data_IF_739759096404
#
_entry.id   IF_739759096404
#
_cell.length_a   1.000
_cell.length_b   1.000
_cell.length_c   1.000
_cell.angle_alpha   90.00
_cell.angle_beta   90.00
_cell.angle_gamma   90.00
#
_symmetry.space_group_name_H-M   'P 1'
#
loop_
_entity.id
_entity.type
_entity.pdbx_description
1 polymer ?
#
# COMPACT_ATOMS: atom_id res chain seq x y z
N UNK A 1 1.62 24.71 -1.03
CA UNK A 1 1.39 23.28 -1.67
C UNK A 1 0.05 23.47 -0.45
N UNK A 2 -1.09 22.71 -1.51
CA UNK A 2 -1.95 22.71 -0.54
C UNK A 2 -2.38 22.02 0.40
N UNK A 3 -2.86 22.07 1.73
CA UNK A 3 -3.21 21.16 2.83
C UNK A 3 -3.83 20.61 2.87
N UNK A 4 -3.85 18.84 2.92
CA UNK A 4 -4.73 17.90 2.27
C UNK A 4 -6.16 18.74 3.79
N UNK A 5 -7.59 18.25 3.12
CA UNK A 5 -8.58 18.57 3.86
C UNK A 5 -8.36 17.46 5.08
N UNK A 6 -9.36 17.19 6.16
CA UNK A 6 -9.43 16.20 7.10
C UNK A 6 -9.94 15.17 6.63
N UNK A 7 -10.79 15.49 5.08
CA UNK A 7 -11.85 14.54 4.59
C UNK A 7 -10.20 13.67 3.49
N UNK A 8 -9.43 14.40 3.23
CA UNK A 8 -8.43 14.17 1.73
C UNK A 8 -7.70 13.19 2.77
N UNK A 9 -7.32 13.56 3.94
CA UNK A 9 -6.53 12.93 5.05
C UNK A 9 -7.13 11.34 5.32
N UNK A 10 -8.84 11.20 5.62
CA UNK A 10 -9.73 10.11 5.55
C UNK A 10 -9.02 9.31 4.34
N UNK A 11 -9.62 9.81 3.54
CA UNK A 11 -9.58 8.78 2.54
C UNK A 11 -7.70 8.09 2.28
N UNK A 12 -6.74 9.34 2.36
CA UNK A 12 -4.92 8.01 2.88
C UNK A 12 -5.59 7.59 3.90
N UNK A 13 -5.83 7.75 4.99
CA UNK A 13 -5.72 6.89 5.81
C UNK A 13 -6.51 5.67 5.57
N UNK A 14 -7.63 5.40 4.99
CA UNK A 14 -8.85 4.13 4.34
C UNK A 14 -7.73 3.44 3.35
N UNK A 15 -7.55 3.92 2.72
CA UNK A 15 -6.63 3.70 1.34
C UNK A 15 -5.14 2.97 1.98
N UNK A 16 -4.50 3.75 2.65
CA UNK A 16 -3.84 2.65 3.49
C UNK A 16 -3.99 1.20 3.88
N UNK A 17 -5.33 1.29 4.69
CA UNK A 17 -6.14 0.28 5.40
C UNK A 17 -6.16 -0.92 4.13
N UNK A 18 -6.32 -0.31 3.24
CA UNK A 18 -7.07 -1.44 1.69
C UNK A 18 -5.41 -1.88 1.65
N UNK A 19 -4.45 -0.85 1.46
CA UNK A 19 -2.95 -1.91 0.56
C UNK A 19 -2.28 -2.56 1.86
N UNK A 20 -2.18 -2.59 3.24
CA UNK A 20 -2.28 -3.15 4.12
C UNK A 20 -2.96 -4.58 3.61
N UNK A 21 -3.82 -5.18 3.53
CA UNK A 21 -4.92 -5.75 3.17
C UNK A 21 -4.60 -6.70 2.26
N UNK A 22 -3.75 -5.91 1.07
CA UNK A 22 -3.76 -6.19 0.04
C UNK A 22 -2.50 -6.98 0.16
N UNK A 23 -0.89 -6.25 0.74
CA UNK A 23 -0.39 -6.99 1.81
C UNK A 23 0.02 -8.21 2.12
N UNK A 24 -1.16 -8.43 2.98
CA UNK A 24 -1.34 -9.84 3.80
C UNK A 24 -2.13 -10.49 2.59
N UNK A 25 -2.57 -10.13 2.21
CA UNK A 25 -3.43 -11.26 0.90
C UNK A 25 -1.87 -11.90 0.06
N UNK A 26 -1.32 -10.77 -0.79
CA UNK A 26 -0.10 -11.28 -1.29
C UNK A 26 0.95 -12.19 -0.76
N UNK A 27 1.27 -12.30 0.67
CA UNK A 27 1.95 -12.88 1.17
C UNK A 27 1.71 -14.07 1.73
N UNK A 28 0.01 -13.61 1.97
CA UNK A 28 -0.65 -15.69 2.15
C UNK A 28 -0.19 -16.69 0.48
N UNK A 29 -0.87 -15.65 -0.54
CA UNK A 29 -0.52 -16.30 -1.87
C UNK A 29 0.59 -16.77 -2.18
N UNK A 30 1.78 -15.83 -1.73
CA UNK A 30 3.24 -16.20 -2.09
C UNK A 30 3.55 -17.64 -1.33
N UNK A 31 2.87 -17.88 -0.35
CA UNK A 31 2.93 -19.07 1.13
C UNK A 31 2.19 -20.32 0.36
N UNK A 32 0.94 -20.43 -0.23
CA UNK A 32 0.07 -21.29 -1.14
C UNK A 32 0.85 -21.77 -1.98
N UNK A 33 1.13 -20.72 -3.40
CA UNK A 33 1.53 -21.03 -4.81
C UNK A 33 2.63 -22.09 -4.76
N UNK A 34 2.57 -22.90 -5.36
CA UNK A 34 4.04 -23.34 -5.62
C UNK A 34 4.74 -23.06 -7.22
N UNK A 35 4.02 -22.49 -8.06
CA UNK A 35 4.31 -22.08 -9.52
C UNK A 35 5.15 -20.88 -9.11
N UNK A 36 6.54 -21.08 -9.70
CA UNK A 36 7.09 -20.22 -9.48
C UNK A 36 7.05 -18.82 -10.41
N UNK A 37 6.55 -19.29 -11.58
CA UNK A 37 6.09 -17.61 -12.65
C UNK A 37 5.04 -17.22 -11.70
N UNK A 38 3.93 -17.56 -11.39
CA UNK A 38 3.21 -17.16 -10.38
C UNK A 38 3.72 -16.43 -9.25
N UNK A 39 4.37 -17.10 -8.49
CA UNK A 39 5.47 -16.43 -7.21
C UNK A 39 5.53 -15.24 -7.93
N UNK A 40 6.55 -15.10 -8.70
CA UNK A 40 7.37 -14.04 -9.82
C UNK A 40 6.46 -12.90 -9.97
N UNK A 41 4.91 -13.09 -10.13
CA UNK A 41 3.72 -12.07 -10.53
C UNK A 41 3.53 -11.57 -9.30
N UNK A 42 3.10 -12.20 -8.35
CA UNK A 42 2.71 -11.88 -6.75
C UNK A 42 3.44 -11.04 -6.43
N UNK A 43 4.81 -11.55 -6.50
CA UNK A 43 5.85 -10.64 -5.53
C UNK A 43 6.15 -9.56 -6.13
N UNK A 44 5.89 -9.51 -8.17
CA UNK A 44 6.74 -8.43 -8.32
C UNK A 44 5.08 -7.52 -7.87
N UNK A 45 4.03 -7.87 -8.30
CA UNK A 45 2.69 -6.71 -7.94
C UNK A 45 2.86 -6.39 -6.53
N UNK A 46 3.60 -7.28 -5.26
CA UNK A 46 2.93 -7.13 -3.96
C UNK A 46 4.47 -5.44 -4.00
N UNK A 47 5.63 -5.70 -4.72
CA UNK A 47 6.46 -4.50 -4.66
C UNK A 47 5.97 -3.43 -5.00
N UNK A 48 4.76 -3.51 -5.96
CA UNK A 48 4.28 -1.89 -6.48
C UNK A 48 3.35 -1.39 -5.45
N UNK A 49 2.74 -2.61 -4.58
CA UNK A 49 1.96 -1.83 -3.72
C UNK A 49 2.28 -1.09 -2.47
N UNK A 50 3.80 -2.06 -2.15
CA UNK A 50 4.76 -1.09 -1.00
C UNK A 50 5.23 0.14 -1.31
N UNK A 51 4.96 0.45 -2.87
CA UNK A 51 5.65 1.81 -2.81
C UNK A 51 4.52 2.57 -2.55
N UNK A 52 3.41 2.49 -3.21
CA UNK A 52 2.12 2.72 -2.92
C UNK A 52 2.01 3.61 -1.54
N UNK A 53 2.11 2.42 -0.96
CA UNK A 53 2.00 2.28 0.94
C UNK A 53 2.86 3.81 1.25
N UNK A 54 4.41 3.22 1.16
CA UNK A 54 4.99 4.50 1.19
C UNK A 54 4.77 5.96 0.72
N UNK A 55 4.32 5.97 -0.81
CA UNK A 55 3.85 7.50 -1.13
C UNK A 55 3.17 7.93 -0.01
N UNK A 56 2.06 6.97 0.31
CA UNK A 56 0.31 7.52 1.00
C UNK A 56 0.75 7.85 1.98
N UNK A 57 1.69 7.32 2.77
CA UNK A 57 1.95 7.80 4.06
C UNK A 57 2.97 9.32 4.22
N UNK A 58 3.89 9.01 3.14
CA UNK A 58 4.70 10.25 3.19
C UNK A 58 3.73 11.34 2.79
N UNK A 59 2.63 11.32 1.94
CA UNK A 59 1.80 12.63 1.72
C UNK A 59 0.96 13.36 3.03
N UNK A 60 0.62 12.07 4.09
CA UNK A 60 0.02 12.12 5.07
C UNK A 60 1.16 12.76 6.23
N UNK A 61 2.21 12.22 6.57
CA UNK A 61 3.15 12.63 7.49
C UNK A 61 3.70 13.97 7.16
N UNK A 62 3.77 14.53 5.62
CA UNK A 62 4.11 15.72 5.31
C UNK A 62 3.11 16.93 5.74
N UNK A 63 1.80 16.12 5.74
CA UNK A 63 0.48 17.31 5.77
C UNK A 63 0.46 17.55 7.27
N UNK A 64 0.64 16.49 7.78
CA UNK A 64 0.78 16.33 9.34
C UNK A 64 1.59 17.23 10.46
N UNK A 65 2.81 17.73 9.31
CA UNK A 65 3.91 17.90 9.98
C UNK A 65 4.31 19.72 9.61
N UNK A 66 3.33 20.29 8.88
CA UNK A 66 3.16 21.40 8.57
C UNK A 66 1.67 22.20 9.11
#
# INVERSE_FOLDING_TARGET
MNQFSTRELLYLEDTGKLFDTIDKTCQHALMEVTDPQIKSLISSMNNAHKQWIQSTTSLVTKSSLQ
#
